data_IF_012799183613
#
_entry.id   IF_012799183613
#
_cell.length_a   1.000
_cell.length_b   1.000
_cell.length_c   1.000
_cell.angle_alpha   90.00
_cell.angle_beta   90.00
_cell.angle_gamma   90.00
#
_symmetry.space_group_name_H-M   'P 1'
#
loop_
_entity.id
_entity.type
_entity.pdbx_description
1 polymer ?
#
# COMPACT_ATOMS: atom_id res chain seq x y z
N UNK A 1 -45.87 31.14 -6.60
CA UNK A 1 -45.44 29.94 -6.05
C UNK A 1 -44.56 29.01 -6.70
N UNK A 2 -44.46 28.77 -7.64
CA UNK A 2 -43.63 28.12 -8.45
C UNK A 2 -41.82 28.14 -9.28
N UNK A 3 -41.90 30.32 -8.66
CA UNK A 3 -40.75 30.39 -9.51
C UNK A 3 -39.84 30.50 -8.26
N UNK A 4 -40.12 30.11 -6.84
CA UNK A 4 -39.54 30.41 -5.55
C UNK A 4 -38.67 28.75 -5.18
N UNK A 5 -39.56 27.59 -5.90
CA UNK A 5 -39.08 26.38 -6.68
C UNK A 5 -38.05 25.68 -7.48
N UNK A 6 -37.64 26.37 -8.44
CA UNK A 6 -37.38 26.52 -9.84
C UNK A 6 -36.00 27.45 -9.35
N UNK A 7 -35.95 28.72 -8.38
CA UNK A 7 -34.74 28.80 -8.10
C UNK A 7 -34.24 27.98 -7.06
N UNK A 8 -34.94 27.74 -6.18
CA UNK A 8 -34.11 26.76 -5.12
C UNK A 8 -33.36 25.72 -5.58
N UNK A 9 -34.21 25.15 -6.62
CA UNK A 9 -33.28 24.03 -7.36
C UNK A 9 -32.43 24.30 -8.38
N UNK A 10 -31.80 24.89 -8.80
CA UNK A 10 -31.25 25.63 -9.43
C UNK A 10 -29.77 25.80 -8.19
N UNK A 11 -30.12 26.49 -7.47
CA UNK A 11 -29.42 26.99 -6.31
C UNK A 11 -28.54 26.15 -6.04
N UNK A 12 -29.13 24.91 -4.93
CA UNK A 12 -29.10 23.11 -5.09
C UNK A 12 -28.17 23.20 -5.90
N UNK A 13 -28.54 22.66 -7.25
CA UNK A 13 -27.74 21.85 -8.37
C UNK A 13 -26.40 22.36 -8.29
N UNK A 14 -26.19 23.68 -8.23
CA UNK A 14 -24.69 24.98 -7.90
C UNK A 14 -23.94 24.23 -7.38
N UNK A 15 -25.28 23.78 -5.97
CA UNK A 15 -23.99 23.80 -4.48
C UNK A 15 -23.57 21.89 -4.61
N UNK A 16 -24.16 21.09 -4.90
CA UNK A 16 -24.18 19.92 -5.61
C UNK A 16 -23.02 19.92 -6.38
N UNK A 17 -22.99 20.46 -7.33
CA UNK A 17 -21.50 20.49 -8.48
C UNK A 17 -20.41 21.39 -8.01
N UNK A 18 -20.61 21.98 -7.43
CA UNK A 18 -19.52 22.82 -6.80
C UNK A 18 -18.54 22.29 -5.31
N UNK A 19 -19.34 21.22 -4.79
CA UNK A 19 -19.24 20.82 -3.83
C UNK A 19 -18.01 18.95 -4.47
N UNK A 20 -18.82 18.40 -5.30
CA UNK A 20 -18.10 17.48 -6.02
C UNK A 20 -16.90 17.83 -7.21
N UNK A 21 -16.80 19.35 -7.45
CA UNK A 21 -15.59 19.49 -8.09
C UNK A 21 -14.64 19.92 -7.07
N UNK A 22 -15.39 20.55 -5.72
CA UNK A 22 -14.39 20.81 -4.58
C UNK A 22 -13.56 19.58 -3.84
N UNK A 23 -14.63 18.22 -4.10
CA UNK A 23 -14.05 16.67 -3.86
C UNK A 23 -13.21 16.27 -4.88
N UNK A 24 -13.22 16.49 -6.13
CA UNK A 24 -12.62 15.97 -6.84
C UNK A 24 -11.09 16.57 -6.94
N UNK A 25 -11.06 17.82 -7.01
CA UNK A 25 -9.72 19.02 -6.49
C UNK A 25 -8.97 18.77 -5.01
N UNK A 26 -9.69 18.34 -3.78
CA UNK A 26 -9.59 17.41 -2.89
C UNK A 26 -8.57 16.25 -2.90
N UNK A 27 -9.06 15.33 -3.75
CA UNK A 27 -9.18 13.99 -4.13
C UNK A 27 -7.77 14.25 -4.72
N UNK A 28 -7.67 15.22 -5.91
CA UNK A 28 -6.35 15.10 -6.45
C UNK A 28 -5.10 15.61 -6.25
N UNK A 29 -5.48 16.56 -4.61
CA UNK A 29 -3.90 16.86 -4.34
C UNK A 29 -3.68 16.35 -2.63
N UNK A 30 -4.26 15.06 -2.63
CA UNK A 30 -3.91 14.08 -1.48
C UNK A 30 -2.48 13.95 -1.04
N UNK A 31 -1.77 14.59 -0.35
CA UNK A 31 -0.05 14.70 0.23
C UNK A 31 -1.03 14.19 1.92
N UNK A 32 -1.10 13.14 2.14
CA UNK A 32 -1.34 12.65 3.25
C UNK A 32 -0.49 12.37 4.51
N UNK A 33 0.09 13.38 5.19
CA UNK A 33 1.42 13.49 5.91
C UNK A 33 1.42 12.40 7.42
N UNK A 34 -0.03 11.21 7.17
CA UNK A 34 0.13 10.69 7.69
C UNK A 34 0.70 9.28 7.73
N UNK A 35 1.40 9.31 8.70
CA UNK A 35 2.86 8.07 8.55
C UNK A 35 2.20 6.47 8.52
N UNK A 36 0.37 6.28 9.30
CA UNK A 36 -0.13 5.27 9.47
C UNK A 36 -1.18 5.27 8.44
N UNK A 37 -1.43 4.70 7.91
CA UNK A 37 -2.64 3.89 6.82
C UNK A 37 -3.72 4.52 7.89
N UNK A 38 -4.59 5.60 7.18
CA UNK A 38 -5.97 6.25 7.76
C UNK A 38 -6.94 5.14 7.78
N UNK A 39 -6.96 4.72 8.61
CA UNK A 39 -7.97 3.38 9.48
C UNK A 39 -9.29 4.52 10.42
N UNK A 40 -10.43 4.29 10.15
CA UNK A 40 -11.48 4.94 11.38
C UNK A 40 -11.43 3.90 12.48
N UNK A 41 -11.58 4.98 13.78
CA UNK A 41 -11.93 3.88 15.06
C UNK A 41 -12.70 3.03 15.09
N UNK A 42 -13.77 2.52 14.12
CA UNK A 42 -14.69 1.42 14.33
C UNK A 42 -13.97 0.43 13.22
N UNK A 43 -13.01 0.41 12.87
CA UNK A 43 -12.71 -0.42 11.34
C UNK A 43 -12.61 -1.72 11.28
N UNK A 44 -12.63 -2.69 12.65
CA UNK A 44 -12.49 -3.82 13.08
C UNK A 44 -13.84 -4.25 13.75
N UNK A 45 -15.28 -3.57 13.90
CA UNK A 45 -16.73 -3.46 14.06
C UNK A 45 -17.25 -4.58 13.79
N UNK A 46 -17.07 -4.46 12.03
CA UNK A 46 -17.45 -5.86 11.50
C UNK A 46 -16.33 -7.02 11.48
N UNK A 47 -17.29 -8.11 11.33
CA UNK A 47 -16.63 -9.11 10.43
C UNK A 47 -16.22 -9.44 9.60
N UNK A 48 -15.10 -10.18 8.65
CA UNK A 48 -14.68 -10.32 7.52
C UNK A 48 -15.53 -10.52 6.63
N UNK A 49 -16.45 -11.54 7.00
CA UNK A 49 -18.30 -12.18 6.33
C UNK A 49 -18.79 -10.95 6.16
N UNK A 50 -19.23 -9.98 6.88
CA UNK A 50 -20.18 -9.16 7.18
C UNK A 50 -19.48 -7.90 6.21
N UNK A 51 -18.42 -7.54 6.14
CA UNK A 51 -17.48 -7.00 5.26
C UNK A 51 -17.65 -7.50 4.14
N UNK A 52 -17.55 -8.60 3.29
CA UNK A 52 -17.49 -9.20 2.24
C UNK A 52 -18.90 -8.81 1.34
N UNK A 53 -19.87 -9.45 2.42
CA UNK A 53 -21.13 -9.30 1.83
C UNK A 53 -21.81 -7.72 1.67
N UNK A 54 -21.75 -6.79 2.17
CA UNK A 54 -21.60 -5.74 2.14
C UNK A 54 -20.53 -4.98 1.29
N UNK A 55 -19.39 -5.14 0.63
CA UNK A 55 -18.79 -5.31 -0.72
C UNK A 55 -19.06 -5.84 -1.86
N UNK A 56 -19.72 -6.99 -2.05
CA UNK A 56 -20.24 -7.93 -2.42
C UNK A 56 -21.68 -6.71 -3.20
N UNK A 57 -22.19 -6.68 -2.47
CA UNK A 57 -23.81 -5.65 -2.89
C UNK A 57 -23.23 -4.46 -3.34
N UNK A 58 -21.99 -3.46 -2.81
CA UNK A 58 -21.68 -2.50 -3.49
C UNK A 58 -20.97 -2.59 -4.80
N UNK A 59 -20.14 -3.54 -5.31
CA UNK A 59 -19.22 -3.90 -6.61
C UNK A 59 -21.18 -4.46 -7.27
N UNK A 60 -21.89 -4.88 -6.98
CA UNK A 60 -22.72 -5.31 -7.66
C UNK A 60 -23.34 -4.51 -8.45
N UNK A 61 -23.64 -2.96 -7.58
CA UNK A 61 -24.59 -1.93 -8.06
C UNK A 61 -23.71 -1.50 -8.93
N UNK A 62 -21.95 -1.21 -8.86
CA UNK A 62 -21.48 -0.50 -9.45
C UNK A 62 -21.29 -1.11 -11.18
N UNK A 63 -21.24 -2.64 -11.12
CA UNK A 63 -21.09 -3.46 -12.41
C UNK A 63 -22.99 -3.23 -13.13
N UNK A 64 -23.90 -3.01 -12.65
CA UNK A 64 -25.29 -2.55 -13.01
C UNK A 64 -25.14 -1.09 -13.53
N UNK A 65 -24.74 -0.26 -12.75
CA UNK A 65 -24.61 0.71 -13.12
C UNK A 65 -23.86 0.70 -14.47
N UNK A 66 -22.91 0.57 -14.59
CA UNK A 66 -22.07 0.01 -16.07
C UNK A 66 -22.80 -0.16 -16.85
N UNK A 67 -23.82 -1.00 -16.77
CA UNK A 67 -24.76 -1.64 -17.98
C UNK A 67 -24.10 -3.07 -17.79
N UNK A 68 -23.35 -3.61 -17.29
CA UNK A 68 -22.95 -4.91 -17.15
C UNK A 68 -23.81 -5.87 -16.90
N UNK A 69 -24.43 -7.31 -17.71
CA UNK A 69 -25.06 -7.95 -17.41
C UNK A 69 -24.67 -9.13 -16.74
N UNK A 70 -25.27 -9.41 -15.28
CA UNK A 70 -24.78 -9.78 -14.45
C UNK A 70 -25.67 -11.34 -14.19
N UNK A 71 -26.89 -11.66 -14.76
CA UNK A 71 -27.19 -12.66 -15.69
C UNK A 71 -25.98 -14.02 -16.45
N UNK A 72 -25.31 -13.27 -17.25
CA UNK A 72 -23.56 -13.53 -18.00
C UNK A 72 -23.24 -14.77 -16.98
N UNK A 73 -22.82 -16.01 -17.32
CA UNK A 73 -22.05 -17.03 -16.82
C UNK A 73 -20.70 -16.23 -16.22
N UNK A 74 -20.19 -15.71 -16.69
CA UNK A 74 -18.33 -15.21 -16.28
C UNK A 74 -18.52 -14.41 -15.25
N UNK A 75 -19.49 -13.43 -15.21
CA UNK A 75 -19.72 -11.78 -14.70
C UNK A 75 -20.72 -12.15 -13.49
N UNK A 76 -21.20 -13.14 -13.18
CA UNK A 76 -22.43 -13.59 -11.69
C UNK A 76 -21.10 -13.49 -11.12
N UNK A 77 -20.72 -13.86 -10.89
CA UNK A 77 -19.39 -14.16 -9.90
C UNK A 77 -18.54 -13.06 -9.16
N UNK A 78 -18.41 -12.17 -10.37
CA UNK A 78 -17.19 -10.92 -10.28
C UNK A 78 -17.62 -10.21 -8.99
N UNK A 79 -19.09 -9.63 -8.50
CA UNK A 79 -19.02 -8.71 -7.37
C UNK A 79 -18.58 -9.84 -5.84
N UNK A 80 -18.64 -10.94 -5.73
CA UNK A 80 -18.16 -11.89 -4.77
C UNK A 80 -16.36 -12.00 -4.72
N UNK A 81 -16.35 -12.18 -6.13
CA UNK A 81 -14.92 -12.23 -5.92
C UNK A 81 -13.42 -11.47 -5.81
N UNK A 82 -14.12 -10.03 -6.42
CA UNK A 82 -14.08 -8.70 -5.91
C UNK A 82 -14.02 -8.50 -4.30
N UNK A 83 -15.28 -8.68 -3.69
CA UNK A 83 -15.35 -8.55 -2.25
C UNK A 83 -14.50 -9.70 -1.02
N UNK A 84 -13.85 -10.88 -2.03
CA UNK A 84 -13.57 -11.52 -1.58
C UNK A 84 -11.72 -11.66 -1.27
N UNK A 85 -11.32 -10.86 -2.25
CA UNK A 85 -10.32 -10.24 -2.78
C UNK A 85 -9.94 -9.21 -1.91
N UNK A 86 -10.42 -8.14 -1.99
CA UNK A 86 -10.12 -6.97 -0.97
C UNK A 86 -10.03 -7.02 0.58
N UNK A 87 -11.02 -8.65 1.05
CA UNK A 87 -11.21 -8.26 2.59
C UNK A 87 -10.24 -9.57 2.72
N UNK A 88 -10.07 -10.51 1.95
CA UNK A 88 -9.04 -11.68 2.58
C UNK A 88 -7.89 -11.69 1.73
N UNK A 89 -7.43 -11.05 0.75
CA UNK A 89 -6.63 -10.96 -0.28
C UNK A 89 -5.54 -9.46 -0.30
N UNK A 90 -5.82 -8.54 -0.66
CA UNK A 90 -5.22 -7.46 -1.28
C UNK A 90 -5.06 -6.29 -0.17
N UNK A 91 -6.13 -6.38 0.76
CA UNK A 91 -6.12 -5.53 1.94
C UNK A 91 -6.07 -6.09 3.04
N UNK A 92 -5.13 -7.51 3.21
CA UNK A 92 -4.90 -8.23 4.08
C UNK A 92 -4.49 -7.84 5.81
N UNK A 93 -3.38 -6.72 4.76
CA UNK A 93 -2.49 -5.66 5.85
C UNK A 93 -3.14 -5.01 6.78
N UNK A 94 -4.62 -4.58 6.39
CA UNK A 94 -5.33 -3.96 7.12
C UNK A 94 -4.90 -4.29 8.57
N UNK A 95 -6.00 -5.98 9.02
CA UNK A 95 -6.18 -6.63 9.84
C UNK A 95 -4.40 -6.36 10.75
N UNK A 96 -4.92 -5.93 12.01
CA UNK A 96 -3.44 -5.95 13.02
C UNK A 96 -3.27 -7.41 13.09
N UNK A 97 -4.08 -8.52 13.28
CA UNK A 97 -4.40 -9.73 13.71
C UNK A 97 -2.89 -10.59 12.52
N UNK A 98 -2.76 -9.93 11.43
CA UNK A 98 -2.30 -10.63 10.28
C UNK A 98 -0.77 -10.02 10.20
N UNK A 99 -0.35 -9.24 10.96
CA UNK A 99 1.22 -8.77 11.33
C UNK A 99 2.05 -9.78 11.68
N UNK A 100 2.77 -10.37 10.49
CA UNK A 100 3.52 -11.47 11.22
C UNK A 100 4.30 -11.38 12.48
N UNK A 101 4.20 -12.35 12.85
CA UNK A 101 5.17 -12.21 14.47
C UNK A 101 6.64 -12.54 14.51
N UNK A 102 7.13 -11.86 15.47
CA UNK A 102 8.70 -11.68 15.36
C UNK A 102 9.12 -12.71 15.51
N UNK A 103 10.02 -13.19 15.19
CA UNK A 103 11.34 -14.47 15.17
C UNK A 103 12.77 -13.61 14.96
N UNK A 104 13.12 -13.27 15.76
CA UNK A 104 14.53 -13.04 15.92
C UNK A 104 15.10 -13.93 16.60
N UNK A 105 16.53 -13.79 16.41
CA UNK A 105 17.60 -14.40 16.96
C UNK A 105 18.64 -13.88 17.85
N UNK A 106 19.60 -14.63 18.88
CA UNK A 106 20.85 -13.91 18.76
C UNK A 106 21.63 -13.87 18.25
N UNK A 107 22.41 -12.70 18.12
CA UNK A 107 23.59 -12.44 16.84
C UNK A 107 25.10 -13.60 17.55
N UNK A 108 25.17 -15.29 17.41
CA UNK A 108 25.91 -15.65 17.95
C UNK A 108 27.06 -15.45 17.45
N UNK A 109 26.92 -15.30 16.14
CA UNK A 109 28.15 -14.91 15.01
C UNK A 109 29.06 -13.50 15.26
N UNK A 110 28.55 -12.61 16.34
CA UNK A 110 28.51 -10.81 16.15
C UNK A 110 28.97 -10.48 14.70
N UNK A 111 28.13 -11.18 13.91
CA UNK A 111 28.24 -10.55 12.53
C UNK A 111 27.75 -8.88 12.45
N UNK A 112 28.70 -8.43 12.20
CA UNK A 112 28.65 -6.85 12.58
C UNK A 112 28.28 -5.82 10.78
N UNK A 113 28.17 -6.57 10.12
CA UNK A 113 27.98 -5.87 8.91
C UNK A 113 26.97 -5.50 8.03
N UNK A 114 26.46 -5.14 7.44
CA UNK A 114 25.44 -4.89 6.53
C UNK A 114 24.85 -6.27 5.90
N UNK A 115 23.24 -6.34 6.16
CA UNK A 115 22.62 -7.46 5.99
C UNK A 115 21.69 -7.36 5.01
N UNK A 116 21.49 -7.67 3.24
CA UNK A 116 20.85 -6.86 2.85
C UNK A 116 19.91 -8.12 2.18
N UNK A 117 18.62 -7.48 1.75
CA UNK A 117 17.53 -8.49 1.22
C UNK A 117 16.82 -7.65 0.40
N UNK A 118 17.51 -8.20 -1.12
CA UNK A 118 17.36 -7.11 -2.37
C UNK A 118 16.34 -8.32 -3.54
N UNK A 119 15.45 -7.34 -4.02
CA UNK A 119 14.81 -8.03 -5.03
C UNK A 119 13.02 -8.65 -4.17
N UNK A 120 13.05 -8.18 -3.23
CA UNK A 120 11.58 -8.75 -2.47
C UNK A 120 10.37 -8.27 -3.45
N UNK A 121 9.85 -8.88 -3.92
CA UNK A 121 8.52 -8.67 -5.11
C UNK A 121 7.69 -8.01 -3.73
N UNK A 122 7.27 -6.83 -4.35
CA UNK A 122 5.94 -6.06 -4.17
C UNK A 122 4.87 -6.13 -4.42
N UNK A 123 3.69 -6.01 -4.21
CA UNK A 123 2.51 -6.36 -4.47
C UNK A 123 1.63 -5.26 -3.94
N UNK A 124 1.09 -4.15 -4.41
CA UNK A 124 0.44 -3.27 -3.46
C UNK A 124 -0.83 -2.97 -4.70
N UNK A 125 -1.24 -1.68 -3.73
CA UNK A 125 -2.64 -0.85 -4.72
C UNK A 125 -2.55 0.66 -4.26
N UNK A 126 -2.86 1.50 -4.75
CA UNK A 126 -2.66 2.89 -4.88
C UNK A 126 -4.39 2.89 -4.14
N UNK A 127 -3.71 3.83 -2.92
CA UNK A 127 -5.25 4.18 -2.47
C UNK A 127 -6.21 5.02 -3.26
N UNK A 128 -5.54 6.14 -3.81
CA UNK A 128 -6.53 7.16 -5.19
C UNK A 128 -6.90 6.63 -5.91
N UNK A 129 -6.83 5.49 -6.33
CA UNK A 129 -7.34 5.01 -7.78
C UNK A 129 -7.65 3.12 -7.54
N UNK A 130 -7.04 2.84 -6.38
CA UNK A 130 -7.42 1.39 -6.21
C UNK A 130 -7.01 0.07 -7.26
N UNK A 131 -6.06 0.86 -7.92
CA UNK A 131 -4.64 0.25 -8.82
C UNK A 131 -3.53 -0.21 -8.52
N UNK A 132 -3.05 -1.23 -8.99
CA UNK A 132 -1.92 -1.92 -8.61
C UNK A 132 -0.68 -1.08 -8.51
N UNK A 133 0.39 -1.46 -7.76
CA UNK A 133 1.12 -0.96 -7.30
C UNK A 133 2.37 -2.59 -7.79
N UNK A 134 3.14 -2.09 -8.25
CA UNK A 134 4.03 -3.66 -8.99
C UNK A 134 5.41 -3.09 -9.19
N UNK A 135 5.99 -3.62 -8.24
CA UNK A 135 7.62 -3.26 -7.73
C UNK A 135 7.99 -4.32 -6.84
N UNK A 136 9.79 -3.93 -6.48
CA UNK A 136 10.89 -4.40 -5.80
C UNK A 136 11.38 -3.60 -4.42
N UNK A 137 10.82 -3.86 -3.27
CA UNK A 137 11.40 -3.48 -2.21
C UNK A 137 12.78 -4.34 -2.18
N UNK A 138 14.15 -3.36 -1.43
CA UNK A 138 15.43 -3.83 -0.93
C UNK A 138 15.47 -3.21 0.72
N UNK A 139 15.74 -4.06 1.55
CA UNK A 139 16.09 -4.00 2.72
C UNK A 139 17.42 -4.18 3.36
N UNK A 140 17.50 -3.07 4.22
CA UNK A 140 18.97 -3.83 5.08
C UNK A 140 18.82 -3.48 6.52
N UNK A 141 19.48 -3.78 6.99
CA UNK A 141 20.09 -3.42 8.50
C UNK A 141 21.35 -3.96 8.74
N UNK A 142 21.73 -3.17 10.25
CA UNK A 142 23.16 -3.54 10.52
C UNK A 142 22.40 -3.96 12.08
N UNK A 143 23.08 -5.32 12.68
CA UNK A 143 22.29 -5.81 13.71
C UNK A 143 22.75 -5.10 14.69
N UNK A 144 22.28 -5.23 15.98
CA UNK A 144 22.60 -4.52 17.37
C UNK A 144 22.58 -6.09 18.42
N UNK A 145 22.99 -6.35 18.00
CA UNK A 145 22.93 -8.21 18.66
C UNK A 145 21.62 -9.17 18.49
N UNK A 146 20.98 -8.67 17.85
CA UNK A 146 19.40 -9.93 17.52
C UNK A 146 19.75 -9.62 15.55
N UNK A 147 19.76 -10.96 15.15
CA UNK A 147 18.67 -11.20 13.87
C UNK A 147 17.71 -11.67 13.30
N UNK A 148 17.23 -11.15 12.53
CA UNK A 148 15.78 -11.72 12.14
C UNK A 148 15.64 -12.50 10.69
N UNK A 149 14.73 -13.28 11.03
CA UNK A 149 15.20 -14.76 9.74
C UNK A 149 14.71 -13.77 8.76
N UNK A 150 15.76 -14.42 7.30
CA UNK A 150 15.61 -13.52 6.10
C UNK A 150 13.77 -13.53 5.83
N UNK A 151 12.96 -14.63 5.41
CA UNK A 151 11.91 -14.63 5.08
C UNK A 151 10.88 -13.99 5.92
N UNK A 152 11.94 -13.60 7.01
CA UNK A 152 10.58 -12.33 7.86
C UNK A 152 10.42 -10.88 7.05
N UNK A 153 11.55 -10.39 6.79
CA UNK A 153 11.52 -9.28 5.95
C UNK A 153 10.78 -9.04 5.00
N UNK A 154 10.48 -9.97 4.12
CA UNK A 154 9.69 -10.47 3.00
C UNK A 154 8.42 -10.24 3.06
N UNK A 155 8.19 -10.99 4.64
CA UNK A 155 6.38 -11.23 4.97
C UNK A 155 6.39 -9.71 5.48
N UNK A 156 7.51 -8.82 6.45
CA UNK A 156 7.28 -7.20 6.80
C UNK A 156 6.65 -6.57 5.72
N UNK A 157 6.95 -6.51 4.56
CA UNK A 157 7.22 -6.01 3.27
C UNK A 157 5.85 -6.43 2.87
N UNK A 158 5.48 -7.41 2.55
CA UNK A 158 4.14 -8.48 2.16
C UNK A 158 2.91 -7.27 3.01
N UNK A 159 3.23 -7.78 4.57
CA UNK A 159 2.21 -7.15 5.33
C UNK A 159 1.72 -5.58 5.29
N UNK A 160 2.36 -4.38 5.08
CA UNK A 160 2.71 -3.08 4.78
C UNK A 160 1.93 -3.20 3.52
N UNK A 161 2.62 -3.62 1.95
CA UNK A 161 1.92 -3.79 1.01
C UNK A 161 0.73 -3.92 0.60
N UNK A 162 0.01 -5.13 1.23
CA UNK A 162 -0.85 -5.46 1.41
C UNK A 162 -2.53 -4.54 1.64
N UNK A 163 -2.24 -3.44 1.86
CA UNK A 163 -3.36 -1.97 1.55
C UNK A 163 -3.48 -1.36 1.12
N UNK A 164 -4.58 -0.38 0.83
CA UNK A 164 -4.11 0.51 -0.12
C UNK A 164 -3.06 1.88 0.29
N UNK A 165 -2.14 2.18 -0.18
CA UNK A 165 -0.94 2.54 -0.18
C UNK A 165 -0.38 3.67 -0.84
N UNK A 166 0.19 4.70 -0.44
CA UNK A 166 0.98 5.91 -1.03
C UNK A 166 2.77 4.84 -0.44
N UNK A 167 3.42 5.23 -1.94
CA UNK A 167 4.35 4.71 -1.95
C UNK A 167 5.27 4.82 -0.42
N UNK A 168 5.49 6.24 -0.47
CA UNK A 168 6.27 6.99 0.51
C UNK A 168 5.87 6.56 1.90
N UNK A 169 4.64 6.21 2.25
CA UNK A 169 3.91 5.72 4.09
C UNK A 169 4.69 4.49 3.82
N UNK A 170 4.58 3.75 2.61
CA UNK A 170 4.25 2.35 2.55
C UNK A 170 6.01 2.13 3.23
N UNK A 171 7.16 3.26 2.92
CA UNK A 171 8.22 2.99 2.86
C UNK A 171 8.84 3.17 4.32
N UNK A 172 8.29 4.25 5.21
CA UNK A 172 8.30 4.59 6.21
C UNK A 172 8.03 3.39 7.42
N UNK A 173 7.08 2.67 6.95
CA UNK A 173 6.08 1.96 7.49
C UNK A 173 6.97 0.66 7.97
N UNK A 174 7.58 -0.10 6.49
CA UNK A 174 8.30 -1.53 6.55
C UNK A 174 9.39 -0.71 7.40
N UNK A 175 10.69 0.51 7.44
CA UNK A 175 11.80 0.88 8.00
C UNK A 175 11.03 0.83 9.45
N UNK A 176 10.38 1.28 10.12
CA UNK A 176 9.68 1.26 11.90
C UNK A 176 9.66 -0.18 11.65
N UNK A 177 8.86 -0.89 11.23
CA UNK A 177 8.21 -2.41 11.88
C UNK A 177 9.76 -3.09 11.89
N UNK A 178 10.85 -2.99 11.28
CA UNK A 178 11.53 -3.27 11.27
C UNK A 178 12.63 -3.03 11.99
N UNK A 179 12.81 -1.79 12.42
CA UNK A 179 13.71 -1.22 13.67
C UNK A 179 13.04 -1.73 14.92
N UNK A 180 11.33 -1.60 14.74
CA UNK A 180 11.17 -2.56 16.48
C UNK A 180 11.47 -3.56 16.54
N UNK A 181 11.42 -4.54 15.36
CA UNK A 181 11.56 -6.12 15.52
C UNK A 181 13.04 -6.12 15.65
N UNK A 182 13.73 -5.63 15.27
CA UNK A 182 15.32 -5.72 15.50
C UNK A 182 15.89 -5.12 16.41
N UNK A 183 15.12 -3.91 17.03
CA UNK A 183 15.64 -3.34 18.33
C UNK A 183 17.23 -2.57 18.16
N UNK A 184 16.67 -2.00 16.53
CA UNK A 184 18.47 -1.10 16.23
C UNK A 184 17.86 0.17 15.02
N UNK A 185 17.56 1.96 15.52
CA UNK A 185 17.71 2.69 14.20
C UNK A 185 18.32 1.88 13.16
N UNK A 186 19.06 1.06 12.55
CA UNK A 186 20.24 0.90 11.90
C UNK A 186 19.30 -0.12 10.94
N UNK A 187 18.35 0.85 10.11
CA UNK A 187 17.74 -0.15 8.91
C UNK A 187 17.44 0.79 7.38
N UNK A 188 17.59 0.33 6.30
CA UNK A 188 16.87 1.02 5.35
C UNK A 188 15.97 0.37 4.10
N UNK A 189 15.01 0.56 3.63
CA UNK A 189 14.54 0.12 2.38
C UNK A 189 14.06 1.02 1.27
N UNK A 190 14.55 0.36 0.36
CA UNK A 190 13.79 1.45 -1.12
C UNK A 190 13.06 0.17 -1.70
N UNK A 191 12.49 1.12 -2.41
CA UNK A 191 11.58 0.45 -3.26
C UNK A 191 11.23 1.28 -4.73
N UNK A 192 11.51 0.55 -5.61
CA UNK A 192 11.20 0.63 -7.11
C UNK A 192 9.84 0.06 -7.43
N UNK A 193 8.85 1.16 -8.26
CA UNK A 193 7.45 0.36 -8.66
C UNK A 193 7.12 0.91 -9.90
N UNK A 194 6.22 0.42 -10.32
CA UNK A 194 5.18 1.08 -11.48
C UNK A 194 3.96 1.00 -11.24
N UNK A 195 3.30 2.30 -10.72
CA UNK A 195 2.01 2.54 -10.62
C UNK A 195 1.16 2.45 -11.95
N UNK A 196 0.26 1.53 -11.84
CA UNK A 196 -0.92 1.51 -12.76
C UNK A 196 -2.16 2.64 -12.91
N UNK A 197 -1.67 3.46 -12.22
CA UNK A 197 -2.83 4.47 -11.78
C UNK A 197 -2.26 5.95 -13.10
N UNK A 198 -0.87 5.60 -13.12
CA UNK A 198 0.12 6.49 -14.08
C UNK A 198 0.02 5.38 -15.42
N UNK A 199 0.25 4.36 -15.29
CA UNK A 199 0.61 3.43 -16.35
C UNK A 199 -0.11 3.26 -17.24
N UNK A 200 -1.82 3.22 -16.87
CA UNK A 200 -2.66 2.16 -17.74
C UNK A 200 -4.31 3.46 -17.62
N UNK A 201 -4.10 4.54 -16.90
CA UNK A 201 -4.97 5.98 -17.37
C UNK A 201 -4.19 6.57 -17.34
N UNK A 202 -4.93 8.03 -17.61
CA UNK A 202 -4.18 9.41 -17.39
C UNK A 202 -3.31 9.53 -18.75
N UNK A 203 -1.93 10.00 -18.36
CA UNK A 203 -1.23 10.01 -18.59
C UNK A 203 -0.48 8.68 -19.45
N UNK A 204 -0.70 7.84 -19.30
CA UNK A 204 -0.54 6.59 -19.77
C UNK A 204 1.16 6.16 -20.02
N UNK A 205 2.04 7.07 -19.15
CA UNK A 205 2.80 6.36 -19.37
C UNK A 205 3.94 4.89 -18.71
N UNK A 206 4.15 4.13 -19.64
CA UNK A 206 4.14 2.88 -19.07
C UNK A 206 5.67 2.57 -19.00
N UNK A 207 6.38 3.72 -19.29
CA UNK A 207 7.79 3.52 -18.84
C UNK A 207 8.82 4.00 -18.10
N UNK A 208 7.86 4.59 -17.11
CA UNK A 208 8.42 5.32 -15.78
C UNK A 208 7.93 4.15 -14.60
N UNK A 209 8.58 4.72 -13.84
CA UNK A 209 8.56 4.11 -12.00
C UNK A 209 9.05 4.83 -11.26
N UNK A 210 9.12 4.80 -9.93
CA UNK A 210 8.98 5.58 -9.03
C UNK A 210 9.61 4.74 -7.58
N UNK A 211 10.84 5.23 -7.64
CA UNK A 211 11.86 5.29 -6.63
C UNK A 211 11.90 6.36 -5.56
N UNK A 212 11.34 5.25 -4.06
CA UNK A 212 11.20 6.16 -2.61
C UNK A 212 12.48 5.36 -1.84
N UNK A 213 13.16 5.94 -1.32
CA UNK A 213 13.56 5.26 -0.02
C UNK A 213 13.70 6.04 1.36
N UNK A 214 13.77 5.04 2.62
CA UNK A 214 13.60 5.71 3.67
C UNK A 214 14.77 4.82 4.42
N UNK A 215 15.48 6.10 5.09
CA UNK A 215 16.98 5.71 5.90
C UNK A 215 17.21 6.03 7.20
N UNK A 216 16.88 4.65 7.79
CA UNK A 216 17.33 5.25 9.71
C UNK A 216 18.76 4.84 10.34
N UNK A 217 19.09 5.45 11.46
CA UNK A 217 20.67 5.56 11.84
C UNK A 217 21.42 5.55 10.98
N UNK A 218 22.79 4.59 10.87
CA UNK A 218 24.11 4.50 10.12
C UNK A 218 23.39 4.66 8.66
N UNK A 219 22.52 4.66 8.28
CA UNK A 219 22.23 4.57 6.53
C UNK A 219 21.80 5.91 6.32
N UNK A 220 21.72 7.00 7.51
CA UNK A 220 21.56 8.31 7.04
C UNK A 220 23.40 8.93 6.38
N UNK A 221 24.12 8.49 7.13
CA UNK A 221 25.35 8.09 6.66
C UNK A 221 25.88 8.28 4.95
N UNK A 222 26.41 8.94 4.30
CA UNK A 222 26.95 8.94 3.03
C UNK A 222 27.60 7.66 2.65
N UNK A 223 28.27 7.14 3.20
CA UNK A 223 28.86 6.03 2.99
C UNK A 223 28.65 4.69 3.21
N UNK A 224 27.27 4.60 3.83
CA UNK A 224 27.00 3.38 4.33
C UNK A 224 25.52 3.31 3.33
N UNK A 225 25.10 4.44 2.84
CA UNK A 225 24.12 4.69 2.45
C UNK A 225 24.52 4.29 1.02
N UNK A 226 25.60 4.69 0.42
CA UNK A 226 26.38 4.33 -1.23
C UNK A 226 26.66 2.33 -1.38
N UNK A 227 26.92 2.39 -0.10
CA UNK A 227 27.17 0.72 0.21
C UNK A 227 26.09 -0.31 -0.13
N UNK A 228 24.91 0.46 0.33
CA UNK A 228 24.01 -0.22 0.23
C UNK A 228 23.13 0.08 -0.84
N UNK A 229 23.55 1.17 -1.84
CA UNK A 229 22.97 1.32 -3.21
C UNK A 229 24.38 0.12 -3.59
N UNK A 230 25.06 -0.15 -4.23
CA UNK A 230 25.96 -0.67 -4.54
C UNK A 230 25.58 -2.39 -4.46
N UNK A 231 25.24 -2.48 -3.51
CA UNK A 231 24.94 -3.69 -3.25
C UNK A 231 23.31 -4.05 -4.01
N UNK A 232 22.84 -3.39 -4.24
CA UNK A 232 20.98 -3.47 -4.58
C UNK A 232 21.39 -3.08 -6.20
N UNK A 233 22.20 -2.79 -6.43
CA UNK A 233 23.03 -2.82 -8.49
C UNK A 233 23.74 -4.28 -8.35
N UNK A 234 24.07 -4.99 -7.73
CA UNK A 234 24.62 -6.35 -7.84
C UNK A 234 23.96 -7.03 -8.93
N UNK A 235 23.78 -7.23 -10.14
CA UNK A 235 22.76 -8.70 -10.50
C UNK A 235 23.30 -9.85 -10.26
N UNK A 236 21.72 -10.94 -9.42
CA UNK A 236 22.43 -12.33 -9.51
C UNK A 236 21.33 -12.95 -10.33
N UNK A 237 22.15 -14.11 -11.09
CA UNK A 237 22.12 -14.67 -12.06
C UNK A 237 22.53 -15.90 -11.61
N UNK A 238 21.59 -16.84 -11.91
CA UNK A 238 21.75 -18.33 -11.39
C UNK A 238 22.01 -19.18 -12.14
#
# INVERSE_FOLDING_TARGET
MYIFAALKSNILMKIDNALEKHFEELGDDHVSAAEDTPLRKDAFVLSDEEKIARIRGSVNEIMLTLGLDLEDDSLKGTPNRVAKMFVNEIFGGLNPKRRPKSSTFDNKYKYGEMLVEKNITLYSTCEHHLLPIVGKAHVAYISKGTVVGLSKMNRIVDYYAKRPQVQERLNIQIVRELQEVLGTEDVACVIDAKHLCVNSRGIRDIESSTVTAEYGGKFKEEAVRREFLDYINIDTKF
#
